data_IF_854087068154
#
_entry.id   IF_854087068154
#
_cell.length_a   1.000
_cell.length_b   1.000
_cell.length_c   1.000
_cell.angle_alpha   90.00
_cell.angle_beta   90.00
_cell.angle_gamma   90.00
#
_symmetry.space_group_name_H-M   'P 1'
#
loop_
_entity.id
_entity.type
_entity.pdbx_description
1 polymer ?
#
# COMPACT_ATOMS: atom_id res chain seq x y z
N UNK A 1 32.17 3.98 -0.73
CA UNK A 1 31.88 4.43 0.31
C UNK A 1 30.38 3.24 -0.10
N UNK A 2 29.61 2.50 0.78
CA UNK A 2 28.35 1.92 0.28
C UNK A 2 27.96 2.16 1.28
N UNK A 3 26.60 3.08 1.41
CA UNK A 3 26.16 3.83 1.74
C UNK A 3 24.86 3.23 2.42
N UNK A 4 24.86 2.71 4.12
CA UNK A 4 23.51 1.60 4.94
C UNK A 4 22.84 0.89 4.08
N UNK A 5 22.89 -0.09 3.05
CA UNK A 5 22.19 -0.91 2.19
C UNK A 5 23.50 -1.74 2.33
N UNK A 6 24.22 -1.33 3.14
CA UNK A 6 25.67 -2.65 3.08
C UNK A 6 25.44 -3.68 3.95
N UNK A 7 24.78 -3.51 5.21
CA UNK A 7 24.78 -4.55 6.15
C UNK A 7 23.71 -5.30 6.71
N UNK A 8 22.34 -5.01 6.08
CA UNK A 8 21.10 -5.37 6.79
C UNK A 8 20.37 -4.68 5.23
N UNK A 9 19.55 -5.65 4.65
CA UNK A 9 18.35 -5.18 3.52
C UNK A 9 17.24 -5.46 4.44
N UNK A 10 16.94 -3.95 4.43
CA UNK A 10 15.56 -4.24 4.85
C UNK A 10 14.10 -4.51 4.27
N UNK A 11 14.21 -3.96 3.07
CA UNK A 11 13.53 -4.53 2.42
C UNK A 11 13.28 -6.58 2.16
N UNK A 12 14.87 -6.97 2.47
CA UNK A 12 14.08 -8.54 2.80
C UNK A 12 13.42 -8.98 3.94
N UNK A 13 12.05 -9.20 3.35
CA UNK A 13 11.61 -9.38 4.32
C UNK A 13 11.12 -10.74 4.96
N UNK A 14 12.04 -11.68 4.68
CA UNK A 14 11.90 -13.38 4.93
C UNK A 14 13.12 -13.00 5.99
N UNK A 15 14.20 -12.65 6.23
CA UNK A 15 15.21 -11.90 7.13
C UNK A 15 14.90 -10.99 8.01
N UNK A 16 14.60 -10.12 7.68
CA UNK A 16 14.29 -8.48 8.20
C UNK A 16 13.07 -7.84 8.91
N UNK A 17 12.15 -8.39 8.40
CA UNK A 17 10.83 -8.13 8.83
C UNK A 17 10.56 -7.52 10.42
N UNK A 18 10.71 -8.66 10.97
CA UNK A 18 10.58 -8.27 12.65
C UNK A 18 11.37 -7.25 13.31
N UNK A 19 12.26 -6.27 12.49
CA UNK A 19 13.38 -5.10 12.54
C UNK A 19 11.97 -4.16 11.83
N UNK A 20 11.13 -4.23 10.97
CA UNK A 20 9.96 -2.95 10.51
C UNK A 20 9.89 -2.31 12.21
N UNK A 21 9.39 -0.85 11.90
CA UNK A 21 8.84 -0.32 12.80
C UNK A 21 7.43 -0.35 13.22
N UNK A 22 7.07 -0.97 12.25
CA UNK A 22 5.21 -1.43 13.13
C UNK A 22 5.41 -2.99 12.15
N UNK A 23 4.82 -4.09 13.40
CA UNK A 23 4.05 -5.17 12.58
C UNK A 23 3.23 -5.69 13.23
N UNK A 24 2.35 -6.62 12.39
CA UNK A 24 1.07 -6.46 12.55
C UNK A 24 0.68 -8.27 12.46
N UNK A 25 0.44 -9.04 13.70
CA UNK A 25 0.08 -10.59 13.89
C UNK A 25 -0.84 -10.38 13.30
N UNK A 26 -1.49 -11.61 12.09
CA UNK A 26 -2.69 -11.52 11.49
C UNK A 26 -3.54 -12.50 13.02
N UNK A 27 -5.02 -11.65 12.52
CA UNK A 27 -5.85 -12.01 13.52
C UNK A 27 -7.33 -12.20 12.26
N UNK A 28 -7.72 -13.50 12.57
CA UNK A 28 -9.23 -13.68 11.70
C UNK A 28 -10.07 -12.83 12.04
N UNK A 29 -10.55 -12.18 10.41
CA UNK A 29 -11.41 -11.13 10.71
C UNK A 29 -11.37 -9.92 11.15
N UNK A 30 -9.76 -9.69 11.47
CA UNK A 30 -9.30 -8.03 11.49
C UNK A 30 -9.49 -7.71 9.71
N UNK A 31 -9.88 -6.60 9.80
CA UNK A 31 -9.16 -5.20 8.13
C UNK A 31 -8.39 -4.71 8.65
N UNK A 32 -7.44 -4.20 8.08
CA UNK A 32 -6.31 -3.16 8.39
C UNK A 32 -6.45 -1.96 6.70
N UNK A 33 -6.28 -1.03 7.52
CA UNK A 33 -6.45 0.11 6.08
C UNK A 33 -5.61 1.35 6.29
N UNK A 34 -4.48 1.67 5.11
CA UNK A 34 -3.69 2.44 5.17
C UNK A 34 -4.14 3.04 3.79
N UNK A 35 -3.59 4.46 3.70
CA UNK A 35 -3.58 5.43 2.91
C UNK A 35 -1.99 5.21 1.85
N UNK A 36 -2.59 4.93 0.26
CA UNK A 36 -0.66 5.09 -0.32
C UNK A 36 -0.05 6.53 -0.57
N UNK A 37 -0.71 7.64 -0.76
CA UNK A 37 -0.75 8.81 -0.71
C UNK A 37 -1.11 9.84 0.24
N UNK A 38 -0.20 11.17 0.30
CA UNK A 38 -0.93 12.12 0.81
C UNK A 38 -2.31 12.72 0.40
N UNK A 39 -2.85 14.05 0.70
CA UNK A 39 -3.45 14.69 0.34
C UNK A 39 -2.70 15.66 -0.41
N UNK A 40 -3.20 16.95 -1.72
CA UNK A 40 -2.82 17.67 -2.23
C UNK A 40 -3.92 18.63 -1.58
N UNK A 41 -3.45 19.26 -0.63
CA UNK A 41 -4.04 20.07 0.51
C UNK A 41 -4.31 21.65 -0.62
N UNK A 42 -3.95 21.77 -1.80
CA UNK A 42 -4.93 22.59 -2.66
C UNK A 42 -5.89 22.61 -3.36
N UNK A 43 -5.78 21.23 -3.54
CA UNK A 43 -6.77 20.35 -4.49
C UNK A 43 -7.84 19.83 -3.98
N UNK A 44 -7.64 19.50 -2.69
CA UNK A 44 -8.60 17.85 -2.40
C UNK A 44 -7.96 16.55 -2.88
N UNK A 45 -7.23 16.79 -3.89
CA UNK A 45 -7.51 15.25 -4.51
C UNK A 45 -6.08 14.41 -4.00
N UNK A 46 -5.58 13.22 -4.87
CA UNK A 46 -4.79 12.73 -4.50
C UNK A 46 -3.38 13.04 -4.83
N UNK A 47 -2.56 13.21 -3.92
CA UNK A 47 -1.12 14.30 -3.82
C UNK A 47 -0.31 12.72 -3.92
N UNK A 48 1.59 13.30 -3.41
CA UNK A 48 2.47 12.77 -3.67
C UNK A 48 2.29 11.14 -2.54
N UNK A 49 3.02 9.90 -3.20
CA UNK A 49 2.78 8.66 -2.48
C UNK A 49 3.61 8.74 -1.43
N UNK A 50 2.81 8.39 -0.57
CA UNK A 50 3.54 8.38 1.22
C UNK A 50 4.69 6.91 0.95
N UNK A 51 5.84 7.66 1.52
CA UNK A 51 6.76 5.96 1.46
C UNK A 51 6.83 5.81 3.09
N UNK A 52 6.16 6.29 3.80
CA UNK A 52 5.61 5.67 5.28
C UNK A 52 4.89 4.71 4.78
N UNK A 53 4.30 4.44 3.77
CA UNK A 53 3.05 3.05 2.99
C UNK A 53 4.04 2.17 2.94
N UNK A 54 5.33 1.70 2.83
CA UNK A 54 6.14 1.00 2.34
C UNK A 54 5.24 -0.65 3.91
N UNK A 55 5.08 -1.57 2.97
CA UNK A 55 4.34 -2.81 3.59
C UNK A 55 5.09 -3.52 3.01
N UNK A 56 5.13 -5.11 3.58
CA UNK A 56 4.97 -6.09 2.91
C UNK A 56 4.62 -7.25 4.03
N UNK A 57 4.54 -8.61 3.66
CA UNK A 57 4.57 -9.98 4.51
C UNK A 57 5.96 -10.27 4.51
N UNK A 58 5.36 -10.48 5.86
CA UNK A 58 6.99 -11.79 6.76
C UNK A 58 6.55 -13.06 6.58
N UNK A 59 7.37 -14.18 6.03
CA UNK A 59 7.86 -15.57 6.43
C UNK A 59 6.70 -16.14 7.03
N UNK A 60 5.94 -16.95 6.64
CA UNK A 60 4.80 -17.97 7.49
C UNK A 60 6.23 -19.18 8.03
N UNK A 61 6.02 -19.01 9.57
CA UNK A 61 7.18 -20.14 9.96
C UNK A 61 5.85 -21.14 10.43
N UNK A 62 4.65 -21.52 10.72
CA UNK A 62 3.95 -22.39 10.77
C UNK A 62 2.18 -22.10 10.32
N UNK A 63 2.24 -23.42 9.55
CA UNK A 63 0.85 -23.51 9.07
C UNK A 63 0.46 -22.47 7.60
N UNK A 64 -0.58 -21.71 7.23
CA UNK A 64 -0.84 -20.81 6.70
C UNK A 64 -1.24 -19.98 6.81
N UNK A 65 -1.06 -18.41 5.98
CA UNK A 65 -1.82 -17.09 5.48
C UNK A 65 -2.58 -17.03 4.74
N UNK A 66 -3.57 -16.71 4.92
CA UNK A 66 -4.70 -16.30 3.76
C UNK A 66 -5.60 -14.77 4.03
N UNK A 67 -5.07 -13.69 3.00
CA UNK A 67 -5.71 -12.59 2.94
C UNK A 67 -6.16 -12.16 1.86
N UNK A 68 -7.38 -11.07 2.11
CA UNK A 68 -7.76 -10.37 0.72
C UNK A 68 -7.24 -8.77 0.64
N UNK A 69 -7.15 -8.70 -0.02
CA UNK A 69 -7.55 -6.41 -0.35
C UNK A 69 -7.88 -6.51 -0.58
N UNK A 70 -8.51 -5.09 -0.83
CA UNK A 70 -8.98 -4.00 -1.84
C UNK A 70 -8.66 -2.94 -2.47
N UNK A 71 -8.67 -2.30 -3.01
CA UNK A 71 -8.04 -1.15 -3.62
C UNK A 71 -9.25 -0.16 -3.92
N UNK A 72 -9.27 1.23 -3.39
CA UNK A 72 -9.68 1.68 -3.26
C UNK A 72 -8.74 2.99 -4.56
N UNK A 73 -9.24 3.31 -5.92
CA UNK A 73 -8.54 4.33 -6.66
C UNK A 73 -8.83 5.35 -6.58
N UNK A 74 -8.50 6.40 -6.61
CA UNK A 74 -8.82 8.03 -6.84
C UNK A 74 -7.74 8.52 -7.64
N UNK A 75 -8.52 9.94 -8.53
CA UNK A 75 -7.73 10.56 -9.43
C UNK A 75 -6.93 11.72 -8.79
N UNK A 76 -6.01 11.84 -9.52
CA UNK A 76 -5.04 13.22 -9.13
C UNK A 76 -5.74 14.28 -9.43
N UNK A 77 -5.68 15.42 -9.31
CA UNK A 77 -5.97 16.65 -9.94
C UNK A 77 -6.34 16.80 -11.28
N UNK A 78 -4.96 16.89 -11.58
CA UNK A 78 -5.21 16.65 -13.55
C UNK A 78 -6.25 15.46 -14.53
N UNK A 79 -6.25 14.72 -13.25
CA UNK A 79 -7.32 13.27 -14.15
C UNK A 79 -8.73 13.12 -13.76
N UNK A 80 -9.00 14.15 -12.61
CA UNK A 80 -10.47 14.26 -11.76
C UNK A 80 -11.70 14.42 -12.77
N UNK A 81 -10.92 15.02 -13.81
CA UNK A 81 -12.60 15.23 -15.24
C UNK A 81 -12.43 13.67 -15.44
N UNK A 82 -11.45 12.66 -15.45
CA UNK A 82 -11.72 11.64 -16.27
C UNK A 82 -12.85 10.55 -15.81
N UNK A 83 -13.90 10.63 -16.22
CA UNK A 83 -14.73 9.51 -15.75
C UNK A 83 -14.16 8.01 -15.29
N UNK A 84 -14.47 7.31 -14.23
CA UNK A 84 -14.11 6.04 -14.32
C UNK A 84 -14.42 5.42 -14.91
N UNK A 85 -13.67 3.89 -15.11
CA UNK A 85 -13.86 2.78 -16.15
C UNK A 85 -15.23 2.28 -15.76
N UNK A 86 -15.56 2.14 -14.73
CA UNK A 86 -17.10 1.72 -14.49
C UNK A 86 -18.22 2.95 -15.12
N UNK A 87 -18.03 4.05 -15.21
CA UNK A 87 -19.02 5.01 -15.58
C UNK A 87 -18.70 4.64 -17.01
N UNK A 88 -17.83 5.00 -17.68
CA UNK A 88 -17.49 4.55 -18.98
C UNK A 88 -18.14 3.83 -19.42
N UNK A 89 -18.09 3.00 -19.05
CA UNK A 89 -18.58 1.57 -19.71
C UNK A 89 -19.94 1.55 -19.85
N UNK A 90 -21.20 2.30 -19.54
CA UNK A 90 -22.51 2.33 -19.38
C UNK A 90 -22.47 3.39 -20.58
N UNK A 91 -21.55 4.09 -21.37
CA UNK A 91 -21.61 4.90 -22.80
C UNK A 91 -21.58 3.98 -23.79
N UNK A 92 -21.35 2.56 -23.29
CA UNK A 92 -21.51 1.50 -25.06
C UNK A 92 -22.96 0.43 -24.98
N UNK A 93 -23.76 1.03 -23.89
CA UNK A 93 -25.34 0.22 -24.33
C UNK A 93 -26.09 1.18 -24.65
#
# INVERSE_FOLDING_TARGET
MATSRGELDYYNLSHNCHKGNLVLSPQKGTAIMWYNHLLDEESGWMGPRDEYSLHGGCDIRKGEKWIANNWITAPYKDSAHLPSYWLQKFDII
#
